data_IF_239780982867
#
_entry.id   IF_239780982867
#
_cell.length_a   1.000
_cell.length_b   1.000
_cell.length_c   1.000
_cell.angle_alpha   90.00
_cell.angle_beta   90.00
_cell.angle_gamma   90.00
#
_symmetry.space_group_name_H-M   'P 1'
#
loop_
_entity.id
_entity.type
_entity.pdbx_description
1 polymer ?
#
# COMPACT_ATOMS: atom_id res chain seq x y z
N UNK A 1 -14.24 -15.95 1.76
CA UNK A 1 -13.15 -14.89 1.12
C UNK A 1 -14.42 -14.49 -0.79
N UNK A 2 -15.04 -15.22 -0.78
CA UNK A 2 -16.40 -15.00 -1.79
C UNK A 2 -17.10 -14.00 -1.63
N UNK A 3 -18.09 -13.93 -0.57
CA UNK A 3 -18.93 -12.89 -0.63
C UNK A 3 -18.07 -11.89 -0.35
N UNK A 4 -17.00 -11.71 -0.18
CA UNK A 4 -16.06 -10.21 0.78
C UNK A 4 -15.46 -9.60 -0.71
N UNK A 5 -15.26 -10.25 -1.61
CA UNK A 5 -14.76 -9.77 -3.29
C UNK A 5 -15.93 -8.91 -4.42
N UNK A 6 -17.01 -9.79 -4.18
CA UNK A 6 -18.09 -9.42 -4.43
C UNK A 6 -18.51 -8.14 -3.72
N UNK A 7 -18.43 -8.32 -2.84
CA UNK A 7 -19.63 -7.44 -2.16
C UNK A 7 -18.14 -5.84 -1.87
N UNK A 8 -16.84 -5.87 -1.85
CA UNK A 8 -16.67 -4.87 -1.97
C UNK A 8 -16.23 -4.52 -3.57
N UNK A 9 -16.57 -5.05 -4.53
CA UNK A 9 -17.25 -4.62 -5.79
C UNK A 9 -17.61 -3.32 -6.27
N UNK A 10 -18.66 -4.54 -5.49
CA UNK A 10 -20.32 -3.44 -5.40
C UNK A 10 -20.51 -2.43 -4.71
N UNK A 11 -19.75 -2.14 -3.67
CA UNK A 11 -19.28 -1.24 -2.41
C UNK A 11 -18.68 -0.05 -3.34
N UNK A 12 -17.52 -0.70 -3.70
CA UNK A 12 -16.69 0.59 -4.95
C UNK A 12 -17.15 1.39 -5.80
N UNK A 13 -18.20 0.42 -6.87
CA UNK A 13 -18.69 1.03 -8.13
C UNK A 13 -19.80 2.18 -7.16
N UNK A 14 -20.58 1.73 -6.23
CA UNK A 14 -21.81 2.68 -5.87
C UNK A 14 -21.07 3.94 -5.13
N UNK A 15 -19.63 3.84 -4.52
CA UNK A 15 -18.87 5.09 -4.15
C UNK A 15 -18.20 6.26 -4.92
N UNK A 16 -17.89 5.19 -6.07
CA UNK A 16 -17.21 5.70 -7.28
C UNK A 16 -18.54 6.69 -8.30
N UNK A 17 -19.42 5.96 -8.37
CA UNK A 17 -20.61 6.49 -8.98
C UNK A 17 -20.92 7.98 -8.01
N UNK A 18 -21.18 7.74 -6.26
CA UNK A 18 -21.53 8.65 -5.43
C UNK A 18 -20.38 9.75 -5.50
N UNK A 19 -19.08 9.00 -5.40
CA UNK A 19 -17.99 10.35 -5.26
C UNK A 19 -17.69 10.91 -6.43
N UNK A 20 -18.11 10.74 -7.54
CA UNK A 20 -18.23 11.90 -9.22
C UNK A 20 -19.35 12.83 -9.13
N UNK A 21 -20.78 12.39 -8.49
CA UNK A 21 -21.40 13.31 -7.88
C UNK A 21 -21.17 14.59 -7.40
N UNK A 22 -20.57 13.64 -6.16
CA UNK A 22 -20.28 14.93 -5.12
C UNK A 22 -19.65 15.79 -5.47
N UNK A 23 -18.39 15.70 -6.16
CA UNK A 23 -17.27 16.67 -6.51
C UNK A 23 -18.05 17.30 -7.71
N UNK A 24 -17.93 16.62 -8.54
CA UNK A 24 -18.82 17.66 -9.88
C UNK A 24 -19.92 18.75 -9.07
N UNK A 25 -20.83 17.97 -8.10
CA UNK A 25 -21.59 19.25 -7.83
C UNK A 25 -21.12 20.39 -6.84
N UNK A 26 -19.99 20.19 -6.22
CA UNK A 26 -18.78 20.81 -6.07
C UNK A 26 -18.73 21.89 -7.27
N UNK A 27 -17.38 21.06 -7.87
CA UNK A 27 -17.67 22.43 -9.12
C UNK A 27 -18.23 23.01 -9.73
N UNK A 28 -19.82 22.50 -10.22
CA UNK A 28 -20.91 23.00 -10.63
C UNK A 28 -21.14 24.05 -9.99
N UNK A 29 -21.19 23.76 -8.32
CA UNK A 29 -21.55 25.13 -7.48
C UNK A 29 -20.83 26.30 -7.72
N UNK A 30 -19.08 26.02 -7.86
CA UNK A 30 -18.53 27.29 -8.04
C UNK A 30 -18.54 27.87 -9.31
N UNK A 31 -18.76 27.35 -10.27
CA UNK A 31 -19.20 27.89 -11.35
C UNK A 31 -20.53 28.91 -11.25
N UNK A 32 -21.34 28.19 -10.68
CA UNK A 32 -22.46 29.16 -10.84
C UNK A 32 -22.72 30.56 -9.70
N UNK A 33 -21.66 30.10 -8.75
CA UNK A 33 -21.62 31.15 -7.74
C UNK A 33 -20.63 32.35 -8.52
N UNK A 34 -19.44 31.76 -9.40
CA UNK A 34 -19.00 33.11 -9.87
C UNK A 34 -19.48 33.40 -10.73
N UNK A 35 -20.72 32.88 -11.65
CA UNK A 35 -21.31 33.37 -12.76
C UNK A 35 -21.85 34.75 -12.18
N UNK A 36 -22.22 34.75 -11.07
CA UNK A 36 -22.71 36.00 -10.50
C UNK A 36 -21.79 37.05 -9.60
N UNK A 37 -20.23 36.68 -9.76
CA UNK A 37 -19.46 37.50 -9.39
C UNK A 37 -18.13 37.71 -9.42
N UNK A 38 -18.63 37.73 -11.40
CA UNK A 38 -17.46 37.41 -12.71
C UNK A 38 -17.22 39.38 -12.69
N UNK A 39 -16.31 39.97 -12.12
CA UNK A 39 -15.62 41.19 -12.41
C UNK A 39 -15.74 41.54 -13.97
N UNK A 40 -15.40 40.76 -14.62
CA UNK A 40 -15.30 41.55 -16.30
C UNK A 40 -16.40 41.56 -16.94
N UNK A 41 -17.56 41.36 -16.17
CA UNK A 41 -18.96 41.50 -16.81
C UNK A 41 -20.17 42.82 -15.94
N UNK A 42 -20.37 43.22 -17.23
CA UNK A 42 -21.49 44.15 -16.14
C UNK A 42 -22.97 44.05 -15.38
N UNK A 43 -23.34 43.91 -14.79
CA UNK A 43 -24.91 43.66 -13.79
C UNK A 43 -26.05 43.42 -14.87
N UNK A 44 -26.00 44.14 -15.90
CA UNK A 44 -27.52 43.88 -16.88
C UNK A 44 -26.64 42.50 -17.74
N UNK A 45 -25.87 42.85 -17.98
CA UNK A 45 -25.13 41.34 -19.19
C UNK A 45 -24.70 39.76 -18.19
N UNK A 46 -24.64 40.37 -16.67
CA UNK A 46 -24.42 39.04 -16.02
C UNK A 46 -25.66 38.22 -16.00
N UNK A 47 -26.92 38.80 -15.62
CA UNK A 47 -28.25 38.80 -15.59
C UNK A 47 -28.78 37.48 -16.95
N UNK A 48 -28.03 38.24 -18.27
CA UNK A 48 -28.66 37.69 -19.54
C UNK A 48 -27.52 36.53 -19.74
N UNK A 49 -26.59 36.52 -19.03
CA UNK A 49 -25.18 35.61 -19.74
C UNK A 49 -26.34 34.17 -18.65
N UNK A 50 -26.34 34.48 -17.31
CA UNK A 50 -27.02 33.39 -16.47
C UNK A 50 -28.58 32.35 -16.89
N UNK A 51 -29.41 33.70 -17.27
CA UNK A 51 -30.37 33.55 -17.81
C UNK A 51 -30.17 32.79 -18.80
N UNK A 52 -30.17 32.73 -19.57
CA UNK A 52 -29.57 32.41 -20.92
C UNK A 52 -28.81 30.97 -20.46
N UNK A 53 -27.85 31.07 -19.84
CA UNK A 53 -26.68 29.63 -19.51
C UNK A 53 -27.10 28.14 -19.02
N UNK A 54 -28.50 28.72 -18.29
CA UNK A 54 -29.13 28.05 -16.92
C UNK A 54 -29.61 27.00 -17.66
N UNK A 55 -30.51 26.73 -19.08
CA UNK A 55 -30.98 25.40 -20.05
C UNK A 55 -29.93 24.26 -20.09
N UNK A 56 -28.64 25.56 -20.52
CA UNK A 56 -27.29 24.59 -20.95
C UNK A 56 -26.85 23.82 -19.38
N UNK A 57 -26.54 24.61 -18.78
CA UNK A 57 -26.44 24.21 -17.34
C UNK A 57 -27.09 23.16 -16.94
N UNK A 58 -28.18 22.86 -17.12
CA UNK A 58 -28.93 22.08 -15.93
C UNK A 58 -28.86 20.59 -17.03
N UNK A 59 -28.81 21.37 -18.64
CA UNK A 59 -28.68 19.40 -19.40
C UNK A 59 -27.37 18.92 -19.06
N UNK A 60 -26.31 20.23 -18.74
CA UNK A 60 -24.97 19.76 -18.36
C UNK A 60 -24.89 18.23 -17.17
N UNK A 61 -25.87 19.08 -16.43
CA UNK A 61 -25.61 18.00 -15.12
C UNK A 61 -26.34 17.58 -14.82
N UNK A 62 -27.56 17.35 -15.56
CA UNK A 62 -28.88 16.02 -15.66
C UNK A 62 -28.56 14.83 -16.54
N UNK A 63 -27.78 15.31 -17.99
CA UNK A 63 -27.59 14.59 -18.64
C UNK A 63 -26.15 14.34 -19.15
N UNK A 64 -25.43 15.34 -19.36
CA UNK A 64 -24.03 15.12 -19.72
C UNK A 64 -23.00 14.52 -18.31
N UNK A 65 -23.12 14.74 -17.42
CA UNK A 65 -21.99 14.71 -16.14
C UNK A 65 -22.40 12.71 -15.90
N UNK A 66 -23.85 12.91 -15.59
CA UNK A 66 -24.30 11.27 -15.35
C UNK A 66 -23.75 10.39 -16.57
N UNK A 67 -24.17 10.78 -17.56
CA UNK A 67 -23.57 9.73 -18.87
C UNK A 67 -22.38 9.72 -18.64
N UNK A 68 -21.60 10.74 -18.98
CA UNK A 68 -20.04 10.51 -19.14
C UNK A 68 -19.41 9.79 -18.10
N UNK A 69 -20.18 9.74 -16.63
CA UNK A 69 -19.63 9.23 -15.32
C UNK A 69 -19.55 7.63 -15.35
N UNK A 70 -20.80 7.42 -15.76
CA UNK A 70 -21.54 5.92 -16.17
C UNK A 70 -20.69 5.41 -17.27
N UNK A 71 -20.28 5.87 -18.39
CA UNK A 71 -19.71 5.43 -19.39
C UNK A 71 -18.32 5.26 -18.77
N UNK A 72 -17.17 6.09 -18.18
CA UNK A 72 -15.99 6.43 -17.56
C UNK A 72 -16.28 5.25 -16.51
N UNK A 73 -17.26 4.79 -15.50
CA UNK A 73 -16.99 3.69 -15.00
C UNK A 73 -17.15 2.64 -15.18
N UNK A 74 -17.88 2.57 -16.67
CA UNK A 74 -17.80 1.36 -17.10
C UNK A 74 -16.91 1.07 -17.67
N UNK A 75 -16.41 1.65 -18.38
CA UNK A 75 -15.06 1.74 -19.50
C UNK A 75 -13.80 1.01 -18.62
N UNK A 76 -13.80 1.66 -17.42
CA UNK A 76 -12.72 1.72 -16.43
C UNK A 76 -12.43 0.39 -16.08
N UNK A 77 -13.72 0.31 -15.17
CA UNK A 77 -14.15 -0.91 -13.99
C UNK A 77 -14.28 -2.05 -15.10
N UNK A 78 -15.01 -2.40 -15.90
CA UNK A 78 -14.95 -3.78 -16.93
C UNK A 78 -13.58 -4.31 -17.15
N UNK A 79 -12.69 -4.21 -17.02
CA UNK A 79 -11.83 -5.09 -17.35
C UNK A 79 -11.53 -5.74 -15.56
N UNK A 80 -11.53 -4.64 -14.84
CA UNK A 80 -10.92 -4.97 -13.47
C UNK A 80 -12.00 -6.13 -12.98
N UNK A 81 -13.81 -5.44 -13.30
CA UNK A 81 -14.71 -6.86 -12.56
C UNK A 81 -14.61 -7.62 -13.54
N UNK A 82 -13.74 -7.97 -14.82
CA UNK A 82 -13.84 -9.24 -15.58
C UNK A 82 -12.80 -10.17 -14.69
N UNK A 83 -11.67 -9.72 -14.80
CA UNK A 83 -10.36 -10.27 -13.70
C UNK A 83 -10.76 -11.01 -12.48
N UNK A 84 -11.39 -9.72 -11.56
CA UNK A 84 -12.01 -10.04 -9.81
C UNK A 84 -13.01 -11.36 -10.34
N UNK A 85 -13.85 -11.68 -11.25
CA UNK A 85 -14.79 -12.24 -11.23
C UNK A 85 -14.44 -14.06 -11.92
N UNK A 86 -13.08 -13.47 -12.87
CA UNK A 86 -12.54 -14.94 -13.18
C UNK A 86 -12.18 -15.50 -12.47
N UNK A 87 -11.63 -15.39 -10.88
CA UNK A 87 -10.66 -15.71 -9.76
C UNK A 87 -9.37 -16.03 -10.32
N UNK A 88 -8.79 -15.81 -10.83
CA UNK A 88 -7.41 -16.20 -11.81
C UNK A 88 -6.52 -15.23 -11.22
N UNK A 89 -5.12 -15.65 -10.79
CA UNK A 89 -4.39 -14.06 -10.49
C UNK A 89 -3.66 -13.10 -11.53
N UNK A 90 -4.08 -12.28 -10.32
CA UNK A 90 -3.66 -10.56 -11.68
C UNK A 90 -2.41 -10.76 -12.21
N UNK A 91 -2.83 -10.36 -13.56
CA UNK A 91 -1.81 -10.44 -14.35
C UNK A 91 -0.79 -8.90 -14.11
N UNK A 92 0.77 -8.68 -14.96
CA UNK A 92 0.55 -7.44 -14.89
C UNK A 92 -0.04 -5.95 -15.28
N UNK A 93 -1.33 -6.78 -16.54
CA UNK A 93 -2.10 -5.87 -17.17
C UNK A 93 -3.22 -5.53 -16.45
N UNK A 94 -3.57 -6.79 -15.35
CA UNK A 94 -4.48 -6.41 -14.48
C UNK A 94 -4.05 -5.27 -13.17
N UNK A 95 -2.57 -5.30 -12.74
CA UNK A 95 -2.07 -4.96 -11.78
C UNK A 95 -2.07 -3.37 -12.24
N UNK A 96 -1.53 -2.70 -13.79
CA UNK A 96 -1.54 -2.14 -14.18
C UNK A 96 -2.54 -1.07 -14.19
N UNK A 97 -3.97 -2.02 -14.50
CA UNK A 97 -5.31 -1.32 -14.95
C UNK A 97 -5.58 -0.60 -13.58
N UNK A 98 -5.56 -1.86 -12.27
CA UNK A 98 -5.59 -0.67 -10.97
C UNK A 98 -4.65 0.35 -10.82
N UNK A 99 -3.67 -0.01 -11.13
CA UNK A 99 -2.69 1.52 -10.61
C UNK A 99 -3.20 2.41 -11.52
N UNK A 100 -3.53 2.61 -12.93
CA UNK A 100 -3.62 3.57 -13.56
C UNK A 100 -5.18 3.82 -13.58
N UNK A 101 -5.99 3.79 -12.99
CA UNK A 101 -7.16 4.01 -12.77
C UNK A 101 -7.64 5.38 -12.19
N UNK A 102 -7.51 5.79 -11.27
CA UNK A 102 -7.21 7.09 -10.55
C UNK A 102 -6.75 8.04 -11.68
N UNK A 103 -5.54 7.72 -12.43
CA UNK A 103 -5.58 9.30 -13.08
C UNK A 103 -6.17 8.58 -14.19
N UNK A 104 -6.72 7.79 -14.90
CA UNK A 104 -7.76 7.84 -15.98
C UNK A 104 -8.70 8.56 -15.89
N UNK A 105 -9.20 8.19 -14.35
CA UNK A 105 -10.28 8.82 -14.20
C UNK A 105 -10.81 10.30 -14.05
N UNK A 106 -9.45 10.71 -13.55
CA UNK A 106 -9.51 12.25 -13.30
C UNK A 106 -9.40 12.87 -14.82
N UNK A 107 -8.66 12.22 -15.53
CA UNK A 107 -8.27 12.95 -17.01
C UNK A 107 -9.95 12.49 -18.12
N UNK A 108 -10.48 11.53 -18.00
CA UNK A 108 -11.97 11.37 -18.59
C UNK A 108 -12.71 12.73 -18.33
N UNK A 109 -12.89 12.29 -16.47
CA UNK A 109 -13.58 13.65 -15.89
C UNK A 109 -13.43 14.89 -16.42
N UNK A 110 -11.81 15.29 -16.35
CA UNK A 110 -11.56 16.68 -16.59
C UNK A 110 -12.18 16.91 -18.20
N UNK A 111 -11.79 15.77 -19.32
CA UNK A 111 -11.96 16.45 -20.24
C UNK A 111 -13.72 16.34 -20.83
N UNK A 112 -14.67 15.64 -19.87
CA UNK A 112 -16.56 16.37 -20.09
C UNK A 112 -16.22 18.03 -19.15
N UNK A 113 -15.06 18.44 -18.21
CA UNK A 113 -15.34 19.61 -18.04
C UNK A 113 -15.13 20.83 -19.01
N UNK A 114 -13.65 20.11 -20.11
CA UNK A 114 -13.60 21.12 -21.05
C UNK A 114 -14.45 20.93 -21.90
N UNK A 115 -14.81 20.11 -22.43
CA UNK A 115 -16.29 20.04 -23.45
C UNK A 115 -17.16 21.08 -22.83
N UNK A 116 -17.58 21.31 -21.44
CA UNK A 116 -18.72 22.22 -21.01
C UNK A 116 -18.11 23.86 -21.38
N UNK A 117 -16.50 23.77 -20.64
CA UNK A 117 -15.27 25.28 -20.90
C UNK A 117 -16.01 25.56 -22.93
N UNK A 118 -16.02 24.63 -23.41
CA UNK A 118 -15.79 25.11 -24.83
C UNK A 118 -17.17 25.44 -25.16
N UNK A 119 -18.41 24.79 -24.53
CA UNK A 119 -19.68 24.97 -24.95
C UNK A 119 -20.04 25.92 -24.24
N UNK A 120 -19.96 26.42 -22.92
CA UNK A 120 -20.73 27.00 -22.05
C UNK A 120 -20.30 28.80 -23.30
N UNK A 121 -18.73 28.96 -23.71
CA UNK A 121 -17.84 29.71 -23.90
C UNK A 121 -18.28 30.20 -25.13
N UNK A 122 -18.71 29.14 -25.92
CA UNK A 122 -19.31 28.71 -27.52
C UNK A 122 -21.07 29.66 -27.33
N UNK A 123 -21.62 29.63 -26.60
CA UNK A 123 -22.82 30.31 -25.98
C UNK A 123 -22.79 31.47 -26.13
N UNK A 124 -21.80 32.14 -24.61
CA UNK A 124 -21.49 33.10 -24.23
C UNK A 124 -21.21 33.84 -25.10
N UNK A 125 -20.50 33.57 -26.04
CA UNK A 125 -19.24 34.58 -27.35
C UNK A 125 -20.19 35.33 -27.97
N UNK A 126 -22.02 34.60 -27.93
CA UNK A 126 -22.52 35.27 -29.00
C UNK A 126 -23.40 36.67 -28.26
N UNK A 127 -23.01 36.43 -27.17
CA UNK A 127 -23.38 37.99 -25.76
C UNK A 127 -22.58 39.07 -26.02
N UNK A 128 -21.10 38.13 -25.23
CA UNK A 128 -19.94 39.17 -24.73
C UNK A 128 -18.59 38.24 -25.09
N UNK A 129 -17.54 38.38 -25.84
CA UNK A 129 -16.48 38.00 -26.10
C UNK A 129 -15.41 37.82 -24.69
N UNK A 130 -15.46 38.99 -24.13
CA UNK A 130 -14.60 38.65 -22.73
C UNK A 130 -15.41 37.78 -21.87
N UNK A 131 -16.63 37.75 -21.67
CA UNK A 131 -17.40 36.77 -20.57
C UNK A 131 -17.32 35.83 -21.19
N UNK A 132 -17.23 35.26 -22.48
CA UNK A 132 -17.00 34.08 -23.19
C UNK A 132 -15.38 33.32 -22.51
N UNK A 133 -14.33 34.45 -22.84
CA UNK A 133 -13.55 34.05 -22.31
C UNK A 133 -13.02 33.60 -20.89
N UNK A 134 -13.49 34.60 -20.26
CA UNK A 134 -13.46 34.59 -18.98
C UNK A 134 -14.33 33.40 -17.91
N UNK A 135 -15.32 32.87 -18.63
CA UNK A 135 -16.75 31.90 -18.51
C UNK A 135 -15.70 30.55 -18.33
N UNK A 136 -14.87 30.66 -19.95
CA UNK A 136 -14.02 29.03 -19.92
C UNK A 136 -13.01 28.74 -19.39
N UNK A 137 -12.16 29.72 -18.76
CA UNK A 137 -11.12 30.01 -17.67
C UNK A 137 -11.95 29.43 -16.36
N UNK A 138 -12.96 29.81 -16.36
CA UNK A 138 -13.61 29.53 -15.16
C UNK A 138 -13.96 27.94 -15.13
N UNK A 139 -14.67 27.70 -15.82
CA UNK A 139 -15.24 26.57 -15.70
C UNK A 139 -14.07 25.42 -15.82
N UNK A 140 -12.85 25.80 -16.34
CA UNK A 140 -11.92 25.07 -16.24
C UNK A 140 -11.46 25.41 -14.92
N UNK A 141 -10.89 25.43 -14.53
CA UNK A 141 -10.70 25.97 -13.06
C UNK A 141 -11.78 25.32 -12.07
N UNK A 142 -12.28 25.02 -12.22
CA UNK A 142 -13.58 24.28 -11.51
C UNK A 142 -13.75 22.89 -11.71
N UNK A 143 -13.38 23.09 -12.57
CA UNK A 143 -13.12 21.34 -13.11
C UNK A 143 -12.16 20.64 -12.82
N UNK A 144 -11.00 21.27 -12.73
CA UNK A 144 -9.16 20.97 -12.38
C UNK A 144 -9.74 20.52 -10.73
N UNK A 145 -10.15 21.58 -10.24
CA UNK A 145 -10.39 21.25 -8.50
C UNK A 145 -11.49 20.31 -8.90
N UNK A 146 -12.31 19.93 -9.40
CA UNK A 146 -13.49 18.54 -9.25
C UNK A 146 -12.46 17.71 -9.19
N UNK A 147 -11.80 17.78 -10.83
CA UNK A 147 -11.28 16.24 -10.54
C UNK A 147 -10.03 15.94 -9.78
N UNK A 148 -9.41 17.10 -9.22
CA UNK A 148 -7.86 16.59 -8.41
C UNK A 148 -8.64 15.83 -7.25
N UNK A 149 -10.36 16.50 -6.49
CA UNK A 149 -10.87 15.86 -5.26
C UNK A 149 -11.00 14.56 -5.89
N UNK A 150 -11.48 14.34 -6.89
CA UNK A 150 -12.10 12.94 -7.35
C UNK A 150 -10.84 12.24 -7.60
N UNK A 151 -9.79 12.47 -8.29
CA UNK A 151 -8.62 11.79 -8.10
C UNK A 151 -8.23 11.05 -6.68
N UNK A 152 -7.94 11.80 -5.57
CA UNK A 152 -7.49 11.73 -4.49
C UNK A 152 -8.79 10.67 -3.69
N UNK A 153 -10.34 10.69 -3.68
CA UNK A 153 -11.29 9.91 -3.53
C UNK A 153 -11.20 8.42 -4.04
N UNK A 154 -11.18 8.26 -5.22
CA UNK A 154 -11.11 7.31 -6.04
C UNK A 154 -9.87 6.51 -5.88
N UNK A 155 -8.37 7.10 -5.69
CA UNK A 155 -7.43 6.37 -5.01
C UNK A 155 -7.60 5.43 -3.92
N UNK A 156 -8.36 6.49 -2.88
CA UNK A 156 -8.95 5.41 -1.37
C UNK A 156 -9.41 4.80 -1.79
N UNK A 157 -10.57 4.81 -2.80
CA UNK A 157 -12.07 3.96 -3.01
C UNK A 157 -11.68 2.55 -3.36
N UNK A 158 -10.19 2.61 -4.09
CA UNK A 158 -9.83 1.75 -5.21
C UNK A 158 -8.52 0.76 -4.31
N UNK A 159 -7.70 1.70 -3.31
CA UNK A 159 -6.63 1.03 -2.19
C UNK A 159 -7.00 -0.94 -2.02
N UNK A 160 -8.43 -1.07 -1.48
CA UNK A 160 -8.88 -2.51 -0.87
C UNK A 160 -8.45 -3.58 -2.25
N UNK A 161 -8.47 -2.81 -3.62
CA UNK A 161 -8.66 -3.64 -4.79
C UNK A 161 -7.16 -3.96 -5.37
N UNK A 162 -6.00 -2.62 -5.31
CA UNK A 162 -5.13 -2.43 -5.28
C UNK A 162 -4.70 -3.38 -5.02
N UNK A 163 -4.78 -3.38 -2.95
CA UNK A 163 -4.24 -4.75 -2.56
C UNK A 163 -3.79 -6.00 -2.84
N UNK A 164 -5.19 -6.39 -3.37
CA UNK A 164 -5.76 -7.79 -3.99
C UNK A 164 -5.37 -7.95 -5.55
N UNK A 165 -4.99 -6.85 -6.00
CA UNK A 165 -4.40 -6.85 -7.47
C UNK A 165 -2.39 -6.71 -7.08
N UNK A 166 -2.01 -6.30 -5.91
CA UNK A 166 -0.93 -6.52 -5.75
C UNK A 166 -0.21 -7.64 -4.54
N UNK A 167 -1.06 -8.43 -4.15
CA UNK A 167 -0.78 -9.56 -3.15
C UNK A 167 0.54 -10.42 -3.32
N UNK A 168 0.38 -10.54 -4.69
CA UNK A 168 1.50 -11.61 -5.24
C UNK A 168 3.30 -10.60 -5.77
N UNK A 169 2.68 -9.59 -5.47
CA UNK A 169 3.99 -8.36 -5.99
C UNK A 169 3.75 -7.19 -6.96
N UNK A 170 4.77 -6.22 -6.85
CA UNK A 170 4.45 -5.57 -7.51
C UNK A 170 5.00 -5.36 -9.44
N UNK A 171 4.71 -4.83 -10.42
CA UNK A 171 4.80 -4.78 -11.54
C UNK A 171 6.14 -4.25 -11.68
N UNK A 172 6.89 -4.62 -12.96
CA UNK A 172 8.13 -4.51 -13.23
C UNK A 172 8.41 -2.63 -13.53
N UNK A 173 7.40 -3.00 -13.76
CA UNK A 173 6.99 -1.22 -14.22
C UNK A 173 6.04 -0.37 -13.92
N UNK A 174 6.02 -0.13 -12.07
CA UNK A 174 5.32 0.74 -11.75
C UNK A 174 4.96 1.75 -12.25
N UNK A 175 4.14 2.49 -13.10
CA UNK A 175 3.40 3.40 -13.59
C UNK A 175 2.60 4.16 -12.92
N UNK A 176 3.37 4.74 -11.68
CA UNK A 176 2.33 5.28 -11.06
C UNK A 176 3.33 6.61 -10.34
N UNK A 177 2.26 7.68 -9.89
CA UNK A 177 3.37 8.73 -10.20
C UNK A 177 3.78 9.00 -8.26
N UNK A 178 5.48 9.03 -8.28
CA UNK A 178 6.05 9.02 -6.70
C UNK A 178 4.65 10.20 -5.93
N UNK A 179 5.22 9.96 -4.34
CA UNK A 179 4.18 10.50 -3.58
C UNK A 179 4.29 12.11 -3.82
N UNK A 180 5.84 12.11 -4.07
CA UNK A 180 5.99 14.04 -4.15
C UNK A 180 5.37 14.54 -5.34
N UNK A 181 5.45 13.95 -6.51
CA UNK A 181 4.18 13.87 -7.63
C UNK A 181 2.96 14.30 -7.52
N UNK A 182 2.44 13.27 -7.09
CA UNK A 182 1.10 13.66 -6.03
C UNK A 182 0.98 14.53 -5.15
N UNK A 183 1.57 15.17 -4.55
CA UNK A 183 1.48 16.15 -2.94
C UNK A 183 1.44 16.95 -4.20
N UNK A 184 2.90 17.64 -4.88
CA UNK A 184 2.73 18.56 -5.98
C UNK A 184 1.55 19.17 -6.79
N UNK A 185 1.09 17.84 -7.39
CA UNK A 185 0.10 18.21 -8.15
C UNK A 185 -1.56 18.64 -6.78
N UNK A 186 -1.68 17.74 -5.81
CA UNK A 186 -2.86 18.03 -5.73
C UNK A 186 -2.35 19.34 -4.75
N UNK A 187 -1.39 19.83 -4.56
CA UNK A 187 -1.09 21.67 -4.39
C UNK A 187 -1.53 22.28 -5.40
N UNK A 188 -0.66 21.99 -6.19
CA UNK A 188 -1.32 23.10 -7.94
C UNK A 188 -2.88 23.01 -7.67
N UNK A 189 -3.32 21.82 -7.72
CA UNK A 189 -4.49 21.96 -8.54
C UNK A 189 -5.44 22.58 -7.55
N UNK A 190 -5.24 21.95 -6.19
CA UNK A 190 -6.24 22.90 -5.76
C UNK A 190 -6.19 24.08 -4.73
N UNK A 191 -4.91 24.74 -4.67
CA UNK A 191 -4.11 25.96 -4.24
C UNK A 191 -3.89 26.73 -5.30
N UNK A 192 -2.69 26.35 -5.94
CA UNK A 192 -2.56 27.03 -7.15
C UNK A 192 -3.44 27.50 -8.21
N UNK A 193 -3.92 26.63 -8.67
CA UNK A 193 -5.17 27.29 -9.47
C UNK A 193 -5.96 28.29 -9.02
N UNK A 194 -6.88 28.12 -8.21
CA UNK A 194 -7.75 29.36 -7.36
C UNK A 194 -6.43 30.53 -7.19
N UNK A 195 -5.39 30.81 -6.64
CA UNK A 195 -4.66 31.50 -6.34
C UNK A 195 -4.69 32.43 -8.09
N UNK A 196 -4.29 31.64 -8.76
CA UNK A 196 -4.04 31.87 -10.61
C UNK A 196 -5.18 32.70 -10.96
N UNK A 197 -6.47 31.73 -10.54
CA UNK A 197 -7.54 32.74 -10.69
C UNK A 197 -7.87 34.30 -10.48
N UNK A 198 -7.63 34.10 -8.63
CA UNK A 198 -7.75 35.36 -8.56
C UNK A 198 -6.96 36.54 -9.07
N UNK A 199 -5.83 36.18 -9.22
CA UNK A 199 -4.92 36.95 -10.08
C UNK A 199 -5.17 37.15 -11.50
N UNK A 200 -5.76 36.92 -11.88
CA UNK A 200 -6.26 36.49 -13.39
C UNK A 200 -7.64 37.92 -13.59
N UNK A 201 -8.63 37.57 -12.86
CA UNK A 201 -9.64 37.97 -12.42
C UNK A 201 -9.28 39.54 -11.77
N UNK A 202 -8.23 39.84 -10.88
CA UNK A 202 -8.35 40.88 -10.06
C UNK A 202 -7.57 42.03 -11.50
N UNK A 203 -6.97 41.45 -12.18
CA UNK A 203 -6.08 42.43 -13.37
C UNK A 203 -7.20 42.53 -14.53
N UNK A 204 -8.08 41.65 -15.19
CA UNK A 204 -9.34 42.07 -16.00
C UNK A 204 -10.22 42.58 -15.05
N UNK A 205 -10.28 42.35 -14.14
CA UNK A 205 -11.49 43.34 -13.22
C UNK A 205 -10.99 44.81 -12.72
N UNK A 206 -9.40 45.19 -13.13
CA UNK A 206 -8.39 46.65 -12.74
C UNK A 206 -8.47 46.92 -14.38
N UNK A 207 -8.91 46.55 -15.62
CA UNK A 207 -8.22 46.67 -16.63
C UNK A 207 -9.62 47.36 -17.28
N UNK A 208 -10.71 46.73 -16.69
CA UNK A 208 -11.94 47.55 -17.08
C UNK A 208 -12.26 49.28 -16.59
N UNK A 209 -12.04 50.31 -17.29
CA UNK A 209 -12.14 51.70 -16.96
C UNK A 209 -13.14 51.83 -15.10
N UNK A 210 -13.85 51.08 -15.42
CA UNK A 210 -15.11 51.34 -14.50
C UNK A 210 -15.23 49.94 -13.22
N UNK A 211 -14.16 49.58 -12.71
CA UNK A 211 -14.34 48.41 -12.04
C UNK A 211 -15.19 47.99 -11.10
N UNK A 212 -15.91 47.73 -10.94
CA UNK A 212 -16.69 47.35 -9.46
C UNK A 212 -15.95 46.46 -8.41
N UNK A 213 -15.53 47.55 -7.82
CA UNK A 213 -14.94 47.25 -6.67
C UNK A 213 -14.99 45.92 -5.72
N UNK A 214 -16.14 45.93 -5.38
CA UNK A 214 -17.12 45.00 -4.38
C UNK A 214 -17.37 43.83 -5.16
N UNK A 215 -17.25 43.49 -6.68
CA UNK A 215 -17.15 43.07 -7.58
C UNK A 215 -16.07 41.69 -7.39
N UNK A 216 -15.00 42.74 -7.69
CA UNK A 216 -13.24 42.30 -7.69
C UNK A 216 -12.94 41.79 -5.73
N UNK A 217 -13.31 42.40 -5.02
CA UNK A 217 -13.08 41.99 -3.79
C UNK A 217 -14.48 40.80 -2.88
N UNK A 218 -15.50 40.30 -3.76
CA UNK A 218 -16.21 39.31 -3.48
C UNK A 218 -15.57 37.96 -4.32
N UNK A 219 -15.24 38.28 -5.58
CA UNK A 219 -14.45 37.47 -6.17
C UNK A 219 -13.13 36.92 -5.88
N UNK A 220 -12.13 37.19 -5.38
CA UNK A 220 -10.72 37.03 -4.85
C UNK A 220 -11.64 36.65 -3.52
N UNK A 221 -12.43 36.78 -2.58
CA UNK A 221 -12.64 36.43 -1.11
C UNK A 221 -13.44 34.80 -1.89
N UNK A 222 -14.43 34.94 -2.62
CA UNK A 222 -15.09 33.81 -2.78
C UNK A 222 -13.70 32.68 -3.19
N UNK A 223 -13.10 32.70 -4.44
CA UNK A 223 -11.55 31.83 -4.90
C UNK A 223 -11.19 31.08 -3.73
N UNK A 224 -10.95 32.75 -2.99
CA UNK A 224 -10.00 31.91 -1.96
C UNK A 224 -10.25 31.14 -0.59
N UNK A 225 -11.40 31.14 -0.54
CA UNK A 225 -12.71 29.92 0.54
C UNK A 225 -12.89 28.97 -0.19
N UNK A 226 -12.84 28.78 -1.62
CA UNK A 226 -12.77 27.41 -2.65
C UNK A 226 -11.38 27.13 -2.17
N UNK A 227 -10.50 27.83 -2.54
CA UNK A 227 -9.16 27.43 -2.52
C UNK A 227 -8.49 27.14 -0.96
N UNK A 228 -9.22 27.64 0.24
CA UNK A 228 -8.95 27.08 1.21
C UNK A 228 -9.52 25.94 1.83
N UNK A 229 -11.04 25.92 1.38
CA UNK A 229 -11.85 24.65 1.73
C UNK A 229 -11.16 23.49 0.67
N UNK A 230 -11.04 23.53 -0.28
CA UNK A 230 -10.75 22.52 -1.42
C UNK A 230 -9.82 21.99 -0.92
N UNK A 231 -8.12 22.55 -1.20
CA UNK A 231 -7.32 22.93 -0.48
C UNK A 231 -7.01 22.02 0.93
N UNK A 232 -7.42 22.35 2.17
CA UNK A 232 -7.65 22.06 2.98
C UNK A 232 -8.02 19.86 2.97
N UNK A 233 -9.16 19.93 2.53
CA UNK A 233 -9.72 18.90 2.75
C UNK A 233 -8.55 17.92 1.82
N UNK A 234 -7.84 18.07 0.49
CA UNK A 234 -7.31 17.83 -0.80
C UNK A 234 -6.23 17.30 0.39
N UNK A 235 -5.57 18.33 0.92
CA UNK A 235 -4.08 17.90 2.32
C UNK A 235 -4.41 17.10 3.02
N UNK A 236 -5.69 17.09 3.55
CA UNK A 236 -5.60 16.01 4.76
C UNK A 236 -5.85 14.66 4.49
N UNK A 237 -6.82 14.67 3.29
CA UNK A 237 -6.92 13.12 2.12
C UNK A 237 -5.53 12.29 1.72
N UNK A 238 -4.81 13.44 1.21
CA UNK A 238 -3.54 13.00 0.48
C UNK A 238 -2.18 12.99 1.58
N UNK A 239 -2.65 13.78 3.05
CA UNK A 239 -1.74 13.32 4.27
C UNK A 239 -1.84 12.04 4.79
N UNK A 240 -3.24 11.64 4.77
CA UNK A 240 -3.63 10.90 5.33
C UNK A 240 -3.57 9.26 4.50
N UNK A 241 -3.43 9.81 2.89
CA UNK A 241 -3.39 8.14 2.35
C UNK A 241 -1.52 8.17 2.48
N UNK A 242 -0.38 8.62 2.55
CA UNK A 242 1.16 8.71 2.80
C UNK A 242 1.10 7.93 4.78
N UNK A 243 0.48 8.66 5.51
CA UNK A 243 0.42 8.68 6.85
C UNK A 243 -0.44 7.48 7.69
N UNK A 244 -1.18 6.75 7.06
CA UNK A 244 -1.78 5.61 7.43
C UNK A 244 -0.91 4.33 7.06
N UNK A 245 0.20 4.15 5.95
CA UNK A 245 0.36 3.10 5.71
C UNK A 245 1.72 3.18 6.17
N UNK A 246 2.39 3.91 6.78
CA UNK A 246 3.24 4.19 7.77
C UNK A 246 3.34 3.72 9.38
N UNK A 247 2.07 4.41 9.28
CA UNK A 247 1.57 3.74 10.44
C UNK A 247 0.98 2.50 10.63
N UNK A 248 0.65 1.51 9.91
CA UNK A 248 0.81 -0.20 9.68
C UNK A 248 1.96 -0.60 9.60
N UNK A 249 2.69 0.22 8.90
CA UNK A 249 4.25 -0.32 8.75
C UNK A 249 4.95 -0.18 10.74
N UNK A 250 4.69 0.67 10.87
CA UNK A 250 5.23 0.33 12.23
C UNK A 250 4.99 -0.56 13.11
N UNK A 251 2.99 -0.55 13.49
CA UNK A 251 2.96 -1.49 14.23
C UNK A 251 3.24 -2.68 13.79
N UNK A 252 3.22 -3.41 12.52
CA UNK A 252 3.90 -4.05 11.98
C UNK A 252 5.53 -4.33 12.11
N UNK A 253 6.19 -3.66 12.02
CA UNK A 253 7.91 -3.58 12.97
C UNK A 253 7.73 -3.93 14.18
N UNK A 254 6.69 -3.28 15.21
CA UNK A 254 6.65 -3.50 16.50
C UNK A 254 6.47 -5.02 16.32
N UNK A 255 5.37 -5.69 15.73
CA UNK A 255 5.43 -7.13 16.14
C UNK A 255 6.68 -7.80 15.44
N UNK A 256 7.45 -7.47 15.11
CA UNK A 256 8.49 -8.24 14.30
C UNK A 256 9.71 -8.51 15.58
N UNK A 257 9.42 -7.14 15.99
CA UNK A 257 10.74 -6.68 17.03
C UNK A 257 10.27 -7.76 18.51
N UNK A 258 8.82 -7.99 18.49
CA UNK A 258 8.50 -9.19 19.15
C UNK A 258 8.54 -10.37 18.72
N UNK A 259 9.51 -10.58 17.81
CA UNK A 259 9.90 -12.02 17.66
C UNK A 259 8.26 -12.67 16.58
N UNK A 260 7.60 -11.99 16.15
CA UNK A 260 6.03 -12.27 15.53
C UNK A 260 6.65 -11.76 13.96
N UNK A 261 7.46 -12.87 13.27
CA UNK A 261 7.95 -13.16 11.82
C UNK A 261 6.69 -12.88 10.68
N UNK A 262 5.28 -13.60 11.25
CA UNK A 262 4.31 -14.34 10.39
C UNK A 262 3.83 -13.07 10.15
N UNK A 263 4.02 -11.62 10.46
CA UNK A 263 2.98 -10.51 10.45
C UNK A 263 3.05 -9.72 8.82
N UNK A 264 2.36 -9.41 8.15
CA UNK A 264 2.68 -8.92 6.69
C UNK A 264 1.65 -7.87 6.86
N UNK A 265 2.15 -6.69 6.10
CA UNK A 265 1.02 -5.18 5.40
C UNK A 265 0.97 -5.78 4.04
N UNK A 266 -0.39 -5.40 3.55
CA UNK A 266 -1.31 -5.07 2.33
C UNK A 266 -0.64 -4.42 1.59
N UNK A 267 -0.12 -4.46 0.63
CA UNK A 267 0.72 -3.83 -0.18
C UNK A 267 -0.52 -2.87 -1.33
N UNK A 268 -0.94 -1.62 -0.97
CA UNK A 268 -2.01 -1.73 -1.26
C UNK A 268 -1.69 0.65 -2.06
N UNK A 269 -0.41 0.52 -2.61
CA UNK A 269 0.03 1.81 -3.13
C UNK A 269 1.09 1.03 -4.26
N UNK A 270 0.76 1.99 -4.95
CA UNK A 270 2.30 1.37 -6.55
C UNK A 270 3.07 2.41 -6.13
N UNK A 271 3.16 3.23 -5.48
CA UNK A 271 4.55 4.24 -5.49
C UNK A 271 6.10 3.67 -4.48
N UNK A 272 6.59 4.57 -4.07
CA UNK A 272 7.20 4.26 -3.32
C UNK A 272 7.40 3.26 -1.65
N UNK A 273 6.00 3.86 -1.28
CA UNK A 273 5.27 3.25 -0.22
C UNK A 273 5.06 1.77 -0.50
N UNK A 274 4.42 1.31 -1.58
CA UNK A 274 4.12 -0.02 -2.02
C UNK A 274 5.61 -0.57 -1.90
N UNK A 275 6.26 -0.06 -2.82
CA UNK A 275 7.58 -1.00 -2.45
C UNK A 275 8.34 -0.91 -1.03
N UNK A 276 8.32 -0.40 -0.46
CA UNK A 276 8.59 -0.60 1.59
C UNK A 276 7.55 -1.34 2.12
N UNK A 277 5.77 -1.60 1.54
CA UNK A 277 5.43 -2.37 2.30
C UNK A 277 5.89 -4.33 1.94
N UNK A 278 5.90 -4.02 0.20
CA UNK A 278 6.57 -5.02 -0.23
C UNK A 278 7.95 -5.63 -0.01
N UNK A 279 9.05 -4.70 0.20
CA UNK A 279 10.09 -4.80 1.11
C UNK A 279 10.17 -5.50 2.40
N UNK A 280 9.23 -5.07 3.10
CA UNK A 280 8.91 -5.31 4.32
C UNK A 280 8.62 -6.93 4.56
N UNK A 281 8.01 -6.87 3.70
CA UNK A 281 6.97 -8.56 3.62
C UNK A 281 7.97 -9.62 3.69
N UNK A 282 8.95 -9.16 2.19
CA UNK A 282 9.82 -10.19 1.96
C UNK A 282 11.20 -10.11 2.84
N UNK A 283 11.53 -9.09 3.53
CA UNK A 283 12.10 -9.18 4.94
C UNK A 283 11.45 -10.01 6.04
N UNK A 284 10.53 -9.92 6.13
CA UNK A 284 9.66 -10.70 7.29
C UNK A 284 9.57 -12.26 7.02
N UNK A 285 9.47 -12.54 5.38
CA UNK A 285 9.29 -13.73 4.95
C UNK A 285 10.95 -14.39 5.17
N UNK A 286 11.87 -13.95 5.26
CA UNK A 286 13.68 -13.69 5.37
C UNK A 286 14.01 -14.15 6.67
N UNK A 287 12.88 -13.23 7.46
CA UNK A 287 13.47 -13.88 9.42
C UNK A 287 12.53 -15.39 9.50
N UNK A 288 11.21 -15.21 9.07
CA UNK A 288 10.50 -16.26 8.97
C UNK A 288 11.07 -17.90 8.60
N UNK A 289 11.92 -17.88 7.87
CA UNK A 289 12.78 -18.73 7.10
C UNK A 289 14.15 -19.20 7.91
N UNK A 290 14.66 -18.28 8.53
CA UNK A 290 15.84 -18.17 9.25
C UNK A 290 15.42 -18.97 10.99
N UNK A 291 14.13 -18.06 11.21
CA UNK A 291 13.74 -18.91 12.75
C UNK A 291 12.88 -20.50 12.17
N UNK A 292 13.12 -20.72 11.44
CA UNK A 292 12.47 -22.15 11.05
C UNK A 292 13.66 -23.21 11.01
N UNK A 293 14.68 -22.68 10.27
CA UNK A 293 16.00 -23.20 10.17
C UNK A 293 16.74 -23.21 11.78
N UNK A 294 16.74 -22.45 12.34
CA UNK A 294 17.23 -22.19 13.73
C UNK A 294 16.44 -23.08 14.69
N UNK A 295 14.76 -23.41 14.41
CA UNK A 295 13.94 -24.56 15.17
C UNK A 295 14.84 -25.64 15.03
N UNK A 296 14.58 -26.14 13.41
CA UNK A 296 14.79 -27.61 12.55
C UNK A 296 16.17 -27.84 12.82
N UNK A 297 16.95 -27.31 13.02
CA UNK A 297 18.81 -27.52 13.17
C UNK A 297 19.02 -27.16 14.69
N UNK A 298 18.45 -26.25 15.66
CA UNK A 298 18.43 -26.75 16.96
C UNK A 298 18.39 -27.58 17.87
N UNK A 299 17.66 -28.56 17.62
CA UNK A 299 17.60 -30.09 17.62
C UNK A 299 18.77 -30.84 17.53
N UNK A 300 19.66 -30.45 16.86
CA UNK A 300 20.75 -31.11 16.49
C UNK A 300 21.95 -30.61 16.48
N UNK A 301 21.95 -29.49 17.36
CA UNK A 301 22.93 -28.21 17.41
C UNK A 301 23.33 -28.38 18.76
N UNK A 302 24.15 -28.74 19.67
CA UNK A 302 25.02 -28.09 21.07
C UNK A 302 24.02 -26.97 21.38
N UNK A 303 23.36 -27.00 22.51
CA UNK A 303 22.73 -25.07 22.33
C UNK A 303 24.26 -24.64 22.83
N UNK A 304 25.20 -25.06 23.81
CA UNK A 304 26.58 -24.66 24.02
C UNK A 304 27.17 -24.66 23.10
N UNK A 305 28.00 -25.33 22.09
CA UNK A 305 28.05 -24.95 20.57
C UNK A 305 27.84 -23.97 20.39
N UNK A 306 26.56 -24.11 20.22
CA UNK A 306 25.46 -22.33 19.16
C UNK A 306 26.15 -21.21 20.21
N UNK A 307 26.21 -20.55 21.16
CA UNK A 307 26.11 -19.39 22.15
C UNK A 307 27.97 -19.66 21.97
N UNK A 308 28.81 -20.66 22.03
CA UNK A 308 30.31 -20.36 21.96
C UNK A 308 30.93 -19.96 20.40
N UNK A 309 30.08 -20.40 19.43
CA UNK A 309 30.17 -20.03 17.89
C UNK A 309 29.89 -18.84 17.99
N UNK A 310 28.29 -18.21 18.17
CA UNK A 310 28.12 -16.85 17.84
C UNK A 310 28.96 -15.86 18.71
N UNK A 311 29.81 -16.20 19.90
CA UNK A 311 30.61 -15.41 20.58
C UNK A 311 32.20 -15.25 20.17
N UNK A 312 32.38 -16.18 19.51
CA UNK A 312 34.13 -16.48 19.60
C UNK A 312 34.31 -16.98 17.94
N UNK A 313 32.96 -17.26 16.78
CA UNK A 313 32.86 -17.22 15.61
C UNK A 313 33.77 -18.88 15.78
N UNK A 314 33.84 -19.17 13.94
CA UNK A 314 34.34 -20.55 13.81
C UNK A 314 36.07 -20.27 13.73
N UNK A 315 36.78 -20.90 14.54
CA UNK A 315 38.29 -21.74 14.23
C UNK A 315 38.39 -22.56 13.43
N UNK A 316 38.49 -22.81 12.20
CA UNK A 316 38.77 -23.70 11.42
C UNK A 316 40.06 -24.23 11.64
N UNK A 317 41.17 -23.74 12.69
CA UNK A 317 42.11 -24.34 13.33
C UNK A 317 42.38 -25.67 14.08
N UNK A 318 42.24 -27.05 13.40
CA UNK A 318 41.99 -27.70 13.67
C UNK A 318 43.16 -28.00 14.99
N UNK A 319 42.93 -28.64 16.09
CA UNK A 319 43.70 -28.82 17.26
C UNK A 319 43.71 -30.37 17.35
N UNK A 320 44.68 -30.51 17.81
CA UNK A 320 45.28 -32.14 19.05
C UNK A 320 44.74 -32.26 20.30
N UNK A 321 43.69 -32.41 20.71
CA UNK A 321 43.43 -32.91 22.22
C UNK A 321 43.77 -34.31 22.61
N UNK A 322 43.43 -34.43 23.87
CA UNK A 322 43.16 -35.75 24.66
C UNK A 322 42.05 -35.38 25.14
N UNK A 323 41.18 -35.94 24.83
CA UNK A 323 39.72 -36.27 25.01
C UNK A 323 39.26 -37.94 25.75
N UNK A 324 37.86 -38.19 26.20
CA UNK A 324 37.52 -39.35 26.80
C UNK A 324 36.36 -39.55 25.39
N UNK A 325 35.82 -40.26 25.03
CA UNK A 325 34.76 -40.90 23.90
C UNK A 325 34.01 -42.01 24.79
N UNK A 326 32.83 -41.92 24.63
CA UNK A 326 32.07 -42.60 24.64
C UNK A 326 31.12 -43.08 23.68
N UNK A 327 31.26 -43.95 23.34
CA UNK A 327 30.15 -44.92 22.32
C UNK A 327 28.98 -45.66 22.88
N UNK A 328 27.49 -45.28 22.37
CA UNK A 328 26.49 -46.30 22.94
C UNK A 328 25.80 -46.92 21.59
N UNK A 329 24.81 -48.08 21.94
CA UNK A 329 24.78 -48.83 21.14
C UNK A 329 23.53 -49.57 21.54
N UNK A 330 22.17 -49.88 20.94
CA UNK A 330 21.43 -50.81 21.05
C UNK A 330 21.52 -51.82 20.83
N UNK A 331 21.19 -52.95 21.71
CA UNK A 331 21.17 -54.32 21.93
C UNK A 331 20.15 -54.88 20.67
N UNK A 332 20.18 -55.60 19.57
CA UNK A 332 18.69 -56.29 18.61
C UNK A 332 18.16 -55.15 18.15
N UNK A 333 18.35 -53.64 17.88
CA UNK A 333 17.63 -52.32 17.23
C UNK A 333 17.45 -53.04 15.64
N UNK A 334 18.45 -53.67 15.31
CA UNK A 334 18.46 -54.07 13.85
C UNK A 334 17.32 -54.85 13.40
N UNK A 335 17.18 -55.96 14.27
CA UNK A 335 16.22 -56.98 14.22
C UNK A 335 14.05 -55.98 14.39
N UNK A 336 14.63 -54.99 15.14
CA UNK A 336 13.37 -54.09 15.90
C UNK A 336 12.96 -53.11 14.49
N UNK A 337 13.84 -52.75 14.01
CA UNK A 337 14.08 -52.04 12.96
C UNK A 337 13.50 -52.66 11.61
N UNK A 338 13.91 -53.82 11.53
CA UNK A 338 13.49 -54.31 10.10
C UNK A 338 11.33 -54.84 10.12
N UNK A 339 11.24 -54.67 11.52
CA UNK A 339 9.78 -55.26 11.60
C UNK A 339 8.61 -53.79 11.84
N UNK A 340 9.50 -52.77 12.14
CA UNK A 340 9.23 -51.44 12.72
C UNK A 340 8.54 -50.77 11.56
N UNK A 341 7.35 -49.83 11.38
CA UNK A 341 7.23 -48.66 10.69
C UNK A 341 8.36 -47.20 10.82
N UNK A 342 9.12 -47.03 9.66
CA UNK A 342 10.08 -45.62 9.80
C UNK A 342 9.46 -44.32 11.05
N UNK A 343 8.19 -44.32 10.64
CA UNK A 343 7.72 -43.45 12.31
C UNK A 343 8.01 -43.61 13.51
N UNK A 344 7.98 -45.15 13.18
CA UNK A 344 7.88 -46.18 15.24
C UNK A 344 9.41 -46.08 15.46
N UNK A 345 10.69 -46.34 14.28
CA UNK A 345 12.10 -46.88 14.13
C UNK A 345 12.38 -44.81 14.77
N UNK A 346 11.40 -43.69 13.99
CA UNK A 346 12.51 -42.16 14.41
C UNK A 346 11.42 -41.85 15.71
N UNK A 347 10.48 -42.61 15.72
CA UNK A 347 9.92 -42.20 17.61
C UNK A 347 10.44 -42.83 18.50
N UNK A 348 11.33 -43.87 18.48
CA UNK A 348 12.06 -44.73 19.45
C UNK A 348 13.63 -44.34 19.82
N UNK A 349 13.88 -43.59 18.72
CA UNK A 349 15.63 -43.15 18.86
C UNK A 349 15.55 -41.49 19.62
N UNK A 350 14.09 -41.03 18.68
CA UNK A 350 14.03 -39.66 19.91
C UNK A 350 13.64 -40.01 21.18
N UNK A 351 12.75 -41.14 21.72
CA UNK A 351 12.40 -41.11 23.14
C UNK A 351 14.19 -41.51 23.82
N UNK A 352 14.87 -42.30 23.42
CA UNK A 352 16.49 -42.72 23.38
C UNK A 352 17.35 -41.97 23.75
N UNK A 353 17.61 -41.13 22.45
CA UNK A 353 17.82 -39.28 22.45
C UNK A 353 17.82 -38.62 23.52
N UNK A 354 16.24 -38.56 23.66
CA UNK A 354 15.66 -37.63 25.06
C UNK A 354 16.04 -38.00 26.29
N UNK A 355 16.61 -39.04 26.64
CA UNK A 355 16.44 -39.52 28.35
C UNK A 355 18.39 -39.80 27.99
N UNK A 356 19.20 -39.79 27.08
CA UNK A 356 20.59 -40.04 27.39
C UNK A 356 21.62 -38.57 26.91
N UNK A 357 21.01 -37.98 26.28
CA UNK A 357 21.67 -36.25 25.80
C UNK A 357 21.61 -35.90 26.97
N UNK A 358 20.34 -35.27 28.00
CA UNK A 358 20.33 -35.06 29.06
C UNK A 358 20.87 -35.17 30.27
N UNK A 359 21.80 -36.72 30.47
CA UNK A 359 22.34 -37.06 30.88
C UNK A 359 23.60 -36.73 30.56
N UNK A 360 24.26 -37.06 29.45
CA UNK A 360 25.82 -36.60 28.62
C UNK A 360 25.83 -35.10 29.45
N UNK A 361 24.68 -33.89 29.34
CA UNK A 361 25.42 -32.35 29.65
C UNK A 361 25.42 -32.35 30.91
N UNK A 362 25.05 -33.47 31.78
CA UNK A 362 25.04 -33.03 33.06
C UNK A 362 26.56 -33.68 33.53
N UNK A 363 26.98 -34.31 33.12
CA UNK A 363 28.36 -34.73 33.32
C UNK A 363 29.07 -33.97 32.53
N UNK A 364 29.33 -32.88 31.95
CA UNK A 364 30.24 -31.60 31.11
C UNK A 364 30.28 -32.66 29.64
N UNK A 365 29.45 -33.79 29.05
CA UNK A 365 29.74 -34.52 27.76
C UNK A 365 28.98 -33.47 26.88
N UNK A 366 29.54 -33.77 25.69
CA UNK A 366 28.43 -33.83 24.40
C UNK A 366 28.17 -34.89 23.40
N UNK A 367 26.78 -34.67 22.70
CA UNK A 367 26.69 -35.39 21.90
C UNK A 367 27.49 -35.04 20.25
N UNK A 368 28.20 -36.00 19.92
CA UNK A 368 29.37 -35.43 18.92
C UNK A 368 28.23 -35.74 17.73
N UNK A 369 28.15 -37.06 17.43
CA UNK A 369 27.07 -37.62 16.33
C UNK A 369 26.55 -38.47 16.67
N UNK A 370 25.01 -38.85 15.95
CA UNK A 370 24.18 -40.05 15.84
C UNK A 370 24.72 -41.01 14.86
N UNK A 371 24.47 -42.38 15.12
CA UNK A 371 25.06 -43.13 14.07
C UNK A 371 23.99 -44.38 14.23
N UNK A 372 22.94 -43.94 13.64
CA UNK A 372 22.16 -45.05 13.78
C UNK A 372 21.11 -45.28 14.72
N UNK A 373 21.36 -46.58 15.77
CA UNK A 373 20.97 -46.69 16.57
C UNK A 373 21.75 -46.25 18.03
N UNK A 374 23.13 -46.17 17.31
CA UNK A 374 23.95 -45.63 18.16
C UNK A 374 24.40 -44.07 18.84
N UNK A 375 24.90 -43.85 19.65
CA UNK A 375 25.78 -42.46 19.78
C UNK A 375 27.25 -42.52 20.12
N UNK A 376 28.15 -41.40 19.67
CA UNK A 376 29.06 -40.58 20.02
C UNK A 376 29.08 -39.44 20.76
N UNK A 377 29.63 -39.85 21.99
CA UNK A 377 29.87 -38.89 22.94
C UNK A 377 31.39 -38.10 23.08
N UNK A 378 31.74 -37.15 23.54
CA UNK A 378 33.02 -36.51 23.69
C UNK A 378 33.07 -36.10 24.91
N UNK A 379 33.83 -35.67 25.56
CA UNK A 379 34.02 -35.25 27.22
C UNK A 379 35.68 -34.69 26.86
N UNK A 380 35.61 -33.51 27.47
CA UNK A 380 36.96 -32.60 27.07
C UNK A 380 37.23 -31.89 26.07
N UNK A 381 35.99 -31.66 25.55
CA UNK A 381 35.76 -30.35 23.92
C UNK A 381 33.93 -30.29 24.10
N UNK A 382 33.59 -29.12 23.55
CA UNK A 382 34.47 -28.40 23.16
C UNK A 382 35.10 -27.41 24.49
N UNK A 383 34.94 -27.92 25.61
CA UNK A 383 35.33 -27.50 26.85
C UNK A 383 36.25 -28.10 27.54
N UNK A 384 37.16 -27.61 27.68
CA UNK A 384 38.43 -28.38 28.68
C UNK A 384 37.68 -28.65 29.75
N UNK A 385 38.29 -30.70 29.63
CA UNK A 385 37.61 -30.94 31.12
C UNK A 385 39.03 -31.44 31.94
N UNK A 386 39.38 -31.37 32.72
CA UNK A 386 40.77 -31.71 33.29
C UNK A 386 40.21 -33.32 33.83
N UNK A 387 39.16 -33.70 34.11
CA UNK A 387 38.74 -35.36 34.47
C UNK A 387 37.71 -35.38 33.72
N UNK A 388 38.00 -35.63 32.52
CA UNK A 388 37.20 -35.71 31.58
C UNK A 388 36.68 -37.03 31.46
N UNK A 389 37.75 -38.50 31.41
CA UNK A 389 37.02 -39.64 31.57
C UNK A 389 36.57 -39.84 33.40
N UNK A 390 36.60 -39.49 34.00
CA UNK A 390 35.53 -39.83 35.29
C UNK A 390 34.24 -38.99 34.82
N UNK A 391 33.96 -38.36 34.29
CA UNK A 391 33.12 -37.43 33.85
C UNK A 391 32.44 -38.79 32.64
N UNK A 392 33.10 -39.10 32.01
CA UNK A 392 32.67 -40.17 30.78
C UNK A 392 32.21 -41.43 31.47
N UNK A 393 32.69 -41.74 32.59
CA UNK A 393 32.35 -43.08 33.13
C UNK A 393 31.27 -42.61 34.16
N UNK A 394 30.97 -41.85 34.32
CA UNK A 394 29.71 -40.94 35.53
C UNK A 394 29.15 -41.09 34.67
N UNK A 395 28.69 -40.67 33.34
CA UNK A 395 27.46 -40.35 32.19
C UNK A 395 27.45 -41.81 32.14
N UNK A 396 27.99 -42.82 31.65
CA UNK A 396 28.07 -44.44 31.04
C UNK A 396 27.31 -45.09 32.29
N UNK A 397 27.31 -44.46 33.42
CA UNK A 397 27.04 -45.39 34.66
C UNK A 397 25.60 -44.77 34.95
N UNK A 398 24.88 -43.28 34.63
CA UNK A 398 23.75 -42.75 34.74
C UNK A 398 22.75 -43.27 33.84
N UNK A 399 23.19 -43.46 32.21
CA UNK A 399 22.83 -44.12 31.27
C UNK A 399 22.39 -45.47 31.44
#
# INVERSE_FOLDING_TARGET
MEGTRSDALARSRRQLTMTGYLANGIGATVMVCFGWLDPSVDWPQTTAIVARSLPLFVVFMVVFLPIGHLITGGLLLSPIERWLTAKRPPTEEDQLAVLRFPRQWAIRAFGIWVVAAITFAAFTFTVNVVAAVSGAVEVVLAGMTACSLQYVLVERIMRPITAVALADGLPQRADAPGVGSRLTLAWLLTTGIPLLGIVVFTILGLTKGKADLGRVVATALFLATVGLTVGLVSTLVAGASVAAPLRRMRDAMANVERGDFTTRVPVDDGTEVGLLQAGFNLMSDGLTERERLREAFGVYVDPGLTEKVMREGIDLSGEELELSVLFLDVRDFTAFAECATPQEVVARLNDLYGHVVPVLLRHRGHANKFIGDGLLAVFGAPDRVADHATCAVAAALDI
#
